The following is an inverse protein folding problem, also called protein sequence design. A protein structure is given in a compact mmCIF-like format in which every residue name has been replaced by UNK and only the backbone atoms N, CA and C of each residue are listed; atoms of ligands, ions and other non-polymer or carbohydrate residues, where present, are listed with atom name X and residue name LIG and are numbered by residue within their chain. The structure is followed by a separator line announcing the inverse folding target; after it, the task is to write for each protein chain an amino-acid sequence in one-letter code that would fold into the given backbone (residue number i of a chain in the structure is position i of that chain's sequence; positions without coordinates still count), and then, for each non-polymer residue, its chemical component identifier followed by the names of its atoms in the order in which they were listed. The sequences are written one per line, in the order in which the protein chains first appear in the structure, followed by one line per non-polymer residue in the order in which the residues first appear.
data_IF_927654753224
#
_entry.id   IF_927654753224
#
_cell.length_a   1.000
_cell.length_b   1.000
_cell.length_c   1.000
_cell.angle_alpha   90.00
_cell.angle_beta   90.00
_cell.angle_gamma   90.00
#
_symmetry.space_group_name_H-M   'P 1'
#
loop_
_entity.id
_entity.type
_entity.pdbx_description
1 polymer ?
#
# COMPACT_ATOMS: atom_id res chain seq x y z
N UNK A 1 -23.37 21.41 28.76
CA UNK A 1 -22.14 22.63 28.49
C UNK A 1 -22.23 22.66 26.69
N UNK A 2 -23.65 24.37 26.59
CA UNK A 2 -23.22 24.21 25.29
C UNK A 2 -22.16 24.44 24.16
N UNK A 3 -21.76 23.61 23.73
CA UNK A 3 -20.47 24.52 23.01
C UNK A 3 -20.39 25.29 22.20
N UNK A 4 -20.13 26.41 22.58
CA UNK A 4 -20.08 27.61 22.39
C UNK A 4 -19.28 28.07 21.41
N UNK A 5 -20.07 28.16 19.97
CA UNK A 5 -19.51 27.99 18.34
C UNK A 5 -19.70 29.36 18.06
N UNK A 6 -18.94 30.18 17.17
CA UNK A 6 -19.34 31.72 16.66
C UNK A 6 -20.55 31.28 15.95
N UNK A 7 -21.06 32.08 15.07
CA UNK A 7 -22.45 32.34 14.33
C UNK A 7 -21.90 31.56 13.08
N UNK A 8 -20.80 31.84 12.62
CA UNK A 8 -20.13 31.64 11.17
C UNK A 8 -19.29 30.46 11.33
N UNK A 9 -19.77 29.42 12.39
CA UNK A 9 -18.85 28.08 12.36
C UNK A 9 -18.77 27.32 11.16
N UNK A 10 -20.11 27.39 10.54
CA UNK A 10 -20.22 26.65 9.33
C UNK A 10 -19.08 27.05 8.33
N UNK A 11 -19.13 28.32 8.04
CA UNK A 11 -18.33 28.62 6.74
C UNK A 11 -16.98 28.75 7.33
N UNK A 12 -16.45 28.85 8.39
CA UNK A 12 -15.40 28.49 8.95
C UNK A 12 -14.55 27.28 8.57
N UNK A 13 -15.77 25.77 9.34
CA UNK A 13 -15.50 24.22 8.83
C UNK A 13 -15.20 24.03 7.17
N UNK A 14 -15.83 24.90 6.47
CA UNK A 14 -16.18 24.71 5.13
C UNK A 14 -14.78 25.07 4.64
N UNK A 15 -14.64 26.52 4.89
CA UNK A 15 -13.23 26.68 4.25
C UNK A 15 -11.62 25.98 4.77
N UNK A 16 -11.54 25.44 5.84
CA UNK A 16 -10.93 24.52 6.69
C UNK A 16 -10.91 23.33 5.52
N UNK A 17 -12.01 22.89 5.57
CA UNK A 17 -12.29 21.40 4.37
C UNK A 17 -11.88 21.86 3.50
N UNK A 18 -11.91 23.22 2.23
CA UNK A 18 -11.47 23.42 1.21
C UNK A 18 -9.51 23.45 1.48
N UNK A 19 -9.31 23.93 2.47
CA UNK A 19 -7.81 24.46 2.77
C UNK A 19 -7.17 23.09 2.49
N UNK A 20 -7.87 21.90 3.34
CA UNK A 20 -7.10 20.85 3.03
C UNK A 20 -7.86 19.68 2.19
N UNK A 21 -8.34 20.31 0.79
CA UNK A 21 -8.68 19.12 0.44
C UNK A 21 -9.20 18.48 0.14
N UNK A 22 -10.35 18.42 1.22
CA UNK A 22 -11.29 17.70 1.83
C UNK A 22 -10.71 15.90 2.37
N UNK A 23 -9.72 16.24 2.71
CA UNK A 23 -8.68 15.32 3.07
C UNK A 23 -8.26 15.44 4.77
N UNK A 24 -8.40 14.12 5.40
CA UNK A 24 -8.31 13.70 6.49
C UNK A 24 -6.33 14.28 6.93
N UNK A 25 -6.27 15.33 7.75
CA UNK A 25 -4.61 15.86 8.26
C UNK A 25 -4.65 14.57 9.04
N UNK A 26 -5.12 13.75 9.57
CA UNK A 26 -4.40 12.62 10.29
C UNK A 26 -4.15 11.63 9.30
N UNK A 27 -4.98 10.68 8.78
CA UNK A 27 -5.06 9.00 8.18
C UNK A 27 -5.27 9.38 6.59
N UNK A 28 -5.47 10.52 5.71
CA UNK A 28 -5.70 10.50 4.38
C UNK A 28 -6.52 10.51 4.31
N UNK A 29 -7.56 9.98 4.68
CA UNK A 29 -9.15 9.65 4.38
C UNK A 29 -9.88 10.75 3.43
N UNK A 30 -10.82 10.66 2.59
CA UNK A 30 -11.31 11.70 1.97
C UNK A 30 -12.69 11.62 1.87
N UNK A 31 -13.13 12.97 1.93
CA UNK A 31 -14.81 13.18 2.19
C UNK A 31 -15.37 14.64 0.84
N UNK A 32 -16.92 14.34 1.64
CA UNK A 32 -17.11 15.30 0.63
C UNK A 32 -16.99 15.32 -1.05
N UNK A 33 -16.88 15.98 -1.57
CA UNK A 33 -16.53 16.31 -2.83
C UNK A 33 -15.38 15.00 -3.79
N UNK A 34 -14.98 14.90 -2.69
CA UNK A 34 -13.15 13.90 -2.82
C UNK A 34 -13.75 12.64 -2.25
N UNK A 35 -14.69 11.90 -1.27
CA UNK A 35 -15.26 11.17 -0.77
C UNK A 35 -16.25 10.80 0.44
N UNK A 36 -16.29 9.52 0.29
CA UNK A 36 -17.60 9.17 1.74
C UNK A 36 -17.61 9.63 2.76
N UNK A 37 -16.22 9.52 3.33
CA UNK A 37 -15.90 10.06 4.81
C UNK A 37 -16.44 11.43 5.03
N UNK A 38 -17.08 11.29 6.70
CA UNK A 38 -17.73 12.42 7.30
C UNK A 38 -16.07 12.56 7.94
N UNK A 39 -15.98 14.48 7.61
CA UNK A 39 -15.17 15.29 7.85
C UNK A 39 -15.05 16.34 8.66
N UNK A 40 -14.77 16.43 10.37
CA UNK A 40 -14.69 17.49 11.11
C UNK A 40 -13.75 18.25 11.29
N UNK A 41 -13.59 19.63 11.61
CA UNK A 41 -12.87 20.36 12.08
C UNK A 41 -12.30 20.44 13.46
N UNK A 42 -11.20 19.89 13.56
CA UNK A 42 -10.49 19.74 15.05
C UNK A 42 -10.28 20.54 15.39
N UNK A 43 -9.52 21.04 16.81
CA UNK A 43 -8.89 21.92 17.28
C UNK A 43 -7.65 21.69 17.18
N UNK A 44 -6.65 22.71 17.05
CA UNK A 44 -5.24 21.67 17.08
C UNK A 44 -4.48 22.42 18.82
N UNK A 45 -4.92 23.33 19.09
CA UNK A 45 -5.20 23.54 20.27
C UNK A 45 -5.96 23.42 21.12
N UNK A 46 -6.67 22.43 22.14
CA UNK A 46 -7.89 22.55 22.76
C UNK A 46 -8.52 23.54 23.18
N UNK A 47 -9.78 23.63 23.39
CA UNK A 47 -10.61 24.52 24.39
C UNK A 47 -10.08 24.61 25.26
N UNK A 48 -9.85 23.63 25.77
CA UNK A 48 -9.61 24.08 27.84
C UNK A 48 -8.19 24.48 27.95
N UNK A 49 -7.35 24.40 27.01
CA UNK A 49 -5.70 25.13 26.99
C UNK A 49 -5.71 26.43 26.63
N UNK A 50 -7.18 27.20 25.89
CA UNK A 50 -6.90 28.44 25.26
C UNK A 50 -7.32 28.27 23.80
N UNK A 51 -7.00 27.24 23.26
CA UNK A 51 -7.64 27.09 21.83
C UNK A 51 -8.38 28.26 21.46
N UNK A 52 -7.98 29.02 20.09
CA UNK A 52 -9.48 29.69 19.35
C UNK A 52 -10.06 28.66 18.28
N UNK A 53 -11.37 29.70 17.80
CA UNK A 53 -11.99 29.04 16.69
C UNK A 53 -11.63 29.22 15.40
N UNK A 54 -10.45 30.11 15.29
CA UNK A 54 -9.82 30.40 13.77
C UNK A 54 -9.37 29.68 12.73
N UNK A 55 -9.69 29.77 11.54
CA UNK A 55 -9.06 28.60 10.92
C UNK A 55 -7.63 28.14 11.06
N UNK A 56 -6.78 29.39 11.51
CA UNK A 56 -5.28 28.64 11.65
C UNK A 56 -5.13 27.46 12.99
N UNK A 57 -6.04 27.31 13.88
CA UNK A 57 -6.14 26.44 15.02
C UNK A 57 -7.01 25.23 14.98
N UNK A 58 -7.37 25.17 13.18
CA UNK A 58 -8.31 24.25 12.94
C UNK A 58 -7.80 22.96 11.84
N UNK A 59 -7.98 21.85 11.89
CA UNK A 59 -7.22 20.82 10.84
C UNK A 59 -8.77 20.44 10.34
N UNK A 60 -9.06 19.57 9.51
CA UNK A 60 -9.82 18.42 8.82
C UNK A 60 -9.05 17.17 9.19
N UNK A 61 -10.21 16.51 10.09
CA UNK A 61 -9.76 15.44 10.52
C UNK A 61 -11.72 14.37 10.20
N UNK A 62 -10.95 12.85 9.93
CA UNK A 62 -12.50 12.22 9.78
C UNK A 62 -12.80 11.65 10.83
N UNK A 63 -14.10 10.71 11.40
CA UNK A 63 -14.85 10.93 12.70
C UNK A 63 -14.29 9.80 12.91
N UNK A 64 -13.49 8.93 12.90
CA UNK A 64 -12.82 8.01 13.34
C UNK A 64 -11.30 8.68 14.34
N UNK A 65 -10.69 9.25 13.32
CA UNK A 65 -9.41 10.12 13.81
C UNK A 65 -9.92 11.09 14.64
N UNK A 66 -11.40 11.65 14.94
CA UNK A 66 -11.44 12.98 15.55
C UNK A 66 -11.90 12.01 17.01
N UNK A 67 -12.91 10.96 16.66
CA UNK A 67 -13.28 10.18 18.13
C UNK A 67 -11.85 9.63 18.94
N UNK A 68 -10.77 8.45 18.57
CA UNK A 68 -9.76 8.27 18.90
C UNK A 68 -8.91 9.50 19.47
N UNK A 69 -9.10 10.91 19.14
CA UNK A 69 -7.87 11.68 20.01
C UNK A 69 -9.30 12.34 21.16
N UNK A 70 -10.41 11.97 21.44
CA UNK A 70 -11.14 12.59 22.50
C UNK A 70 -10.56 11.06 23.54
N UNK A 71 -10.74 9.81 22.93
CA UNK A 71 -10.84 8.66 23.78
C UNK A 71 -9.57 8.27 24.07
N UNK A 72 -8.43 9.01 24.31
CA UNK A 72 -7.37 9.18 24.88
C UNK A 72 -6.72 7.58 24.28
N UNK A 73 -7.24 7.49 23.42
CA UNK A 73 -6.88 6.18 22.15
C UNK A 73 -6.12 6.52 21.66
N UNK A 74 -4.95 5.85 20.60
CA UNK A 74 -3.54 6.54 19.92
C UNK A 74 -4.45 6.48 18.81
N UNK A 75 -4.22 7.82 18.42
CA UNK A 75 -5.10 8.41 16.96
C UNK A 75 -4.21 7.51 16.17
N UNK A 76 -4.53 7.10 15.17
CA UNK A 76 -4.40 6.32 13.88
C UNK A 76 -3.32 7.42 13.28
N UNK A 77 -2.23 7.34 13.74
CA UNK A 77 -1.34 8.30 12.44
C UNK A 77 -1.10 7.62 11.13
N UNK A 78 -1.52 8.56 10.07
CA UNK A 78 -1.68 8.88 8.91
C UNK A 78 0.28 8.40 8.67
N UNK A 79 0.10 6.69 8.84
CA UNK A 79 0.72 5.71 8.37
C UNK A 79 0.56 4.64 8.39
N UNK A 80 0.07 3.72 7.56
CA UNK A 80 0.79 3.33 6.47
C UNK A 80 -0.89 3.16 5.46
N UNK A 81 -1.20 4.09 4.09
CA UNK A 81 -2.03 2.74 3.49
C UNK A 81 -0.77 2.08 3.03
N UNK A 82 -1.40 0.65 3.59
CA UNK A 82 -0.95 -0.83 2.89
C UNK A 82 -1.08 -0.25 1.39
N UNK A 83 -0.32 0.26 0.67
CA UNK A 83 0.11 -0.47 -0.67
C UNK A 83 -0.94 -1.30 -0.68
N UNK A 84 -2.21 -1.63 -1.23
CA UNK A 84 -2.57 -2.32 -2.42
C UNK A 84 -1.07 -2.80 -3.00
N UNK A 85 -0.14 -3.66 -2.99
CA UNK A 85 0.64 -3.76 -3.93
C UNK A 85 0.57 -4.98 -3.90
N UNK A 86 -0.47 -5.48 -4.89
CA UNK A 86 -0.54 -6.66 -5.29
C UNK A 86 0.48 -6.35 -7.22
N UNK A 87 1.88 -5.55 -6.92
CA UNK A 87 2.74 -5.94 -7.42
C UNK A 87 4.08 -6.72 -6.45
N UNK A 88 4.32 -6.73 -5.06
CA UNK A 88 4.86 -7.42 -4.38
C UNK A 88 5.49 -9.05 -4.37
N UNK A 89 3.83 -9.46 -4.37
CA UNK A 89 4.24 -11.16 -4.49
C UNK A 89 5.13 -11.54 -5.79
N UNK A 90 4.75 -10.97 -6.71
CA UNK A 90 5.52 -11.01 -8.04
C UNK A 90 7.15 -10.71 -8.41
N UNK A 91 7.34 -9.65 -7.53
CA UNK A 91 8.88 -9.12 -7.25
C UNK A 91 9.45 -10.23 -6.34
N UNK A 92 8.87 -10.39 -5.27
CA UNK A 92 9.60 -11.09 -4.11
C UNK A 92 9.92 -12.81 -4.92
N UNK A 93 8.77 -13.18 -5.83
CA UNK A 93 9.36 -14.31 -6.77
C UNK A 93 10.25 -14.28 -7.47
N UNK A 94 9.90 -13.05 -8.30
CA UNK A 94 11.60 -12.86 -9.38
C UNK A 94 12.41 -12.82 -8.68
N UNK A 95 12.96 -11.73 -7.63
CA UNK A 95 14.35 -12.25 -6.68
C UNK A 95 14.28 -13.30 -6.27
N UNK A 96 13.28 -13.81 -5.69
CA UNK A 96 13.72 -15.68 -4.97
C UNK A 96 14.26 -16.11 -6.20
N UNK A 97 13.20 -16.47 -7.44
CA UNK A 97 13.96 -16.85 -8.52
C UNK A 97 15.04 -16.81 -9.28
N UNK A 98 15.51 -15.28 -9.31
CA UNK A 98 16.87 -14.92 -9.94
C UNK A 98 17.95 -15.76 -8.71
N UNK A 99 17.80 -15.68 -7.52
CA UNK A 99 18.91 -15.67 -6.20
C UNK A 99 19.11 -17.36 -6.06
N UNK A 100 17.53 -18.32 -6.73
CA UNK A 100 17.56 -19.36 -6.58
C UNK A 100 18.59 -19.94 -8.26
N UNK A 101 18.15 -19.60 -9.08
CA UNK A 101 18.43 -19.54 -10.21
C UNK A 101 20.10 -19.33 -10.28
N UNK A 102 20.75 -18.57 -9.95
CA UNK A 102 22.34 -18.01 -9.47
C UNK A 102 22.66 -18.91 -8.72
N UNK A 103 22.17 -19.59 -7.56
CA UNK A 103 22.81 -20.66 -6.58
C UNK A 103 22.67 -22.02 -7.76
N UNK A 104 21.79 -22.78 -8.08
CA UNK A 104 21.72 -23.33 -9.17
C UNK A 104 22.78 -23.45 -10.01
N UNK A 105 23.04 -22.69 -10.99
CA UNK A 105 24.12 -22.08 -11.59
C UNK A 105 25.54 -22.48 -11.23
N UNK A 106 25.34 -21.82 -9.57
CA UNK A 106 26.84 -22.09 -9.08
C UNK A 106 27.20 -23.66 -8.58
N UNK A 107 26.13 -24.11 -8.14
CA UNK A 107 25.81 -25.81 -7.74
C UNK A 107 26.55 -26.53 -9.15
N UNK A 108 25.86 -26.23 -9.65
CA UNK A 108 26.12 -26.95 -11.22
C UNK A 108 27.81 -26.68 -12.02
N UNK A 109 28.22 -25.36 -11.89
CA UNK A 109 29.24 -24.74 -12.28
C UNK A 109 30.53 -25.62 -11.29
N UNK A 110 30.10 -25.98 -10.02
CA UNK A 110 31.20 -26.68 -9.58
C UNK A 110 31.38 -28.15 -9.01
N UNK A 111 30.55 -28.87 -10.28
CA UNK A 111 30.77 -30.16 -10.28
C UNK A 111 30.53 -31.23 -11.35
N UNK A 112 30.59 -30.38 -12.78
CA UNK A 112 30.68 -31.31 -13.84
C UNK A 112 31.74 -30.33 -15.07
N UNK A 113 32.45 -30.86 -15.29
CA UNK A 113 33.48 -29.91 -16.38
C UNK A 113 32.76 -30.20 -17.69
N UNK A 114 32.93 -29.69 -18.99
CA UNK A 114 32.67 -29.80 -20.48
C UNK A 114 31.98 -30.84 -20.39
N UNK A 115 32.37 -31.88 -19.95
CA UNK A 115 31.54 -33.32 -20.38
C UNK A 115 30.19 -33.19 -19.76
N UNK A 116 29.81 -32.78 -18.79
CA UNK A 116 28.42 -32.87 -17.96
C UNK A 116 27.33 -31.96 -18.65
N UNK A 117 27.73 -30.94 -19.75
CA UNK A 117 27.46 -29.72 -20.00
C UNK A 117 26.48 -30.46 -21.33
N UNK A 118 27.48 -30.81 -22.09
CA UNK A 118 27.66 -31.74 -23.70
C UNK A 118 26.69 -32.77 -23.34
N UNK A 119 26.73 -33.61 -22.52
CA UNK A 119 25.91 -34.63 -21.75
C UNK A 119 24.34 -34.30 -21.47
N UNK A 120 24.05 -33.16 -21.05
CA UNK A 120 22.83 -32.46 -20.72
C UNK A 120 22.18 -31.75 -21.83
N UNK A 121 22.73 -31.27 -23.28
CA UNK A 121 22.30 -30.60 -24.12
C UNK A 121 22.15 -31.75 -24.80
N UNK A 122 23.05 -33.05 -25.29
CA UNK A 122 22.37 -33.95 -25.88
C UNK A 122 21.22 -35.12 -25.27
N UNK A 123 21.16 -35.18 -24.26
CA UNK A 123 19.82 -35.81 -23.06
C UNK A 123 18.41 -35.33 -23.68
N UNK A 124 18.83 -33.72 -23.62
CA UNK A 124 17.62 -32.48 -24.11
C UNK A 124 17.21 -32.73 -25.23
N UNK A 125 18.28 -33.09 -26.65
CA UNK A 125 17.95 -33.31 -27.76
C UNK A 125 17.47 -34.68 -27.92
N UNK A 126 17.74 -36.04 -27.32
CA UNK A 126 17.39 -37.08 -27.65
C UNK A 126 15.57 -37.35 -26.88
N UNK A 127 15.34 -36.52 -25.82
CA UNK A 127 13.82 -36.41 -25.28
C UNK A 127 13.26 -35.78 -26.48
N UNK A 128 13.28 -34.45 -26.91
CA UNK A 128 12.47 -33.64 -27.79
C UNK A 128 12.70 -34.17 -28.99
N UNK A 129 13.63 -35.09 -29.61
CA UNK A 129 13.33 -36.11 -31.00
C UNK A 129 11.97 -37.10 -30.62
N UNK A 130 12.36 -38.24 -29.18
CA UNK A 130 11.59 -39.16 -28.48
C UNK A 130 9.82 -38.59 -28.32
N UNK A 131 9.57 -37.28 -28.08
CA UNK A 131 8.71 -36.79 -27.78
C UNK A 131 7.91 -36.40 -29.25
N UNK A 132 8.45 -36.05 -30.05
CA UNK A 132 8.17 -35.87 -31.72
C UNK A 132 7.87 -36.89 -32.39
N UNK A 133 8.38 -37.50 -32.00
CA UNK A 133 8.13 -39.18 -32.21
C UNK A 133 6.93 -39.85 -31.73
N UNK A 134 6.81 -39.52 -30.76
CA UNK A 134 5.38 -40.31 -30.02
C UNK A 134 4.28 -39.30 -30.04
N UNK A 135 4.47 -38.00 -30.18
CA UNK A 135 3.57 -37.42 -30.97
C UNK A 135 2.82 -37.32 -32.21
N UNK A 136 3.83 -37.65 -33.04
CA UNK A 136 3.25 -38.05 -34.64
C UNK A 136 2.72 -39.35 -34.66
N UNK A 137 3.10 -40.45 -34.02
CA UNK A 137 2.33 -41.91 -33.73
C UNK A 137 1.35 -41.61 -33.12
N UNK A 138 0.69 -40.90 -32.18
CA UNK A 138 -0.45 -40.17 -31.65
C UNK A 138 -1.42 -39.27 -32.61
N UNK A 139 -0.54 -38.76 -33.40
CA UNK A 139 -1.25 -37.76 -34.77
C UNK A 139 -2.06 -38.54 -35.97
N UNK A 140 -1.77 -40.03 -36.03
CA UNK A 140 -2.63 -40.66 -36.81
C UNK A 140 -3.90 -41.99 -36.19
#
# INVERSE_FOLDING_TARGET
MKREYPSNWDSRRKKVYRRDGYTCQNCGAKGGPKGNTELHAHHIVPKSKGGTHETSNLQTVCSECHNAIHEDSIAPTGQYRSGDSTEDEASSLLVFGIVIGTLLVALFADNWGFLGFLAGVLLLFILTVALTIVWSAVAD
#
